data_IF_101827824587
#
_entry.id   IF_101827824587
#
_cell.length_a   1.000
_cell.length_b   1.000
_cell.length_c   1.000
_cell.angle_alpha   90.00
_cell.angle_beta   90.00
_cell.angle_gamma   90.00
#
_symmetry.space_group_name_H-M   'P 1'
#
loop_
_entity.id
_entity.type
_entity.pdbx_description
1 polymer ?
#
# COMPACT_ATOMS: atom_id res chain seq x y z
N UNK A 1 14.99 -3.09 11.71
CA UNK A 1 13.98 -2.72 11.66
C UNK A 1 13.10 -3.04 10.27
N UNK A 2 12.28 -4.43 10.04
CA UNK A 2 11.60 -4.72 9.33
C UNK A 2 10.84 -4.29 8.56
N UNK A 3 10.47 -3.63 7.79
CA UNK A 3 9.60 -2.62 7.23
C UNK A 3 8.19 -3.79 5.69
N UNK A 4 7.47 -3.85 5.48
CA UNK A 4 6.28 -4.33 4.75
C UNK A 4 5.54 -3.17 4.39
N UNK A 5 5.62 -3.45 2.70
CA UNK A 5 5.18 -2.05 2.10
C UNK A 5 3.65 -2.80 1.19
N UNK A 6 2.48 -2.46 1.95
CA UNK A 6 1.77 -3.04 0.57
C UNK A 6 0.74 -1.16 -0.17
N UNK A 7 1.55 -1.78 -1.58
CA UNK A 7 0.28 -0.59 -1.86
C UNK A 7 -0.56 -0.82 -3.37
N UNK A 8 -1.24 -0.65 -3.78
CA UNK A 8 -2.28 -1.20 -4.65
C UNK A 8 -3.27 -0.17 -4.84
N UNK A 9 -4.11 -0.57 -5.96
CA UNK A 9 -5.35 0.12 -5.95
C UNK A 9 -6.55 0.58 -5.29
N UNK A 10 -7.59 1.56 -5.29
CA UNK A 10 -8.85 0.95 -4.34
C UNK A 10 -9.28 -0.27 -4.75
N UNK A 11 -10.13 -1.23 -3.78
CA UNK A 11 -10.77 -2.94 -3.84
C UNK A 11 -9.83 -3.63 -4.15
N UNK A 12 -8.52 -3.71 -3.64
CA UNK A 12 -7.37 -4.70 -4.19
C UNK A 12 -7.32 -5.79 -2.58
N UNK A 13 -7.73 -5.06 -1.25
CA UNK A 13 -7.23 -5.80 -0.36
C UNK A 13 -6.85 -5.41 0.85
N UNK A 14 -5.62 -4.38 0.93
CA UNK A 14 -4.69 -3.80 1.13
C UNK A 14 -5.31 -3.69 2.77
N UNK A 15 -6.02 -2.57 2.46
CA UNK A 15 -6.28 -2.22 4.18
C UNK A 15 -7.33 -3.23 4.71
N UNK A 16 -7.80 -3.78 4.49
CA UNK A 16 -8.55 -5.42 5.07
C UNK A 16 -7.48 -6.15 5.34
N UNK A 17 -6.12 -6.44 4.65
CA UNK A 17 -5.27 -7.67 5.30
C UNK A 17 -4.44 -6.44 6.26
N UNK A 18 -4.00 -5.27 6.08
CA UNK A 18 -3.81 -4.26 7.14
C UNK A 18 -4.45 -4.68 8.41
N UNK A 19 -5.70 -4.32 8.85
CA UNK A 19 -6.56 -4.05 9.63
C UNK A 19 -6.70 -5.15 10.43
N UNK A 20 -6.85 -6.95 9.56
CA UNK A 20 -6.57 -7.61 10.09
C UNK A 20 -5.70 -8.37 11.00
N UNK A 21 -4.04 -7.53 10.34
CA UNK A 21 -3.19 -7.71 11.23
C UNK A 21 -3.08 -7.04 12.46
N UNK A 22 -3.57 -5.83 12.58
CA UNK A 22 -3.23 -4.83 13.55
C UNK A 22 -4.53 -5.32 14.87
N UNK A 23 -5.54 -5.90 14.58
CA UNK A 23 -6.26 -6.01 15.30
C UNK A 23 -6.14 -7.48 15.88
N UNK A 24 -5.66 -8.63 15.35
CA UNK A 24 -5.64 -10.24 15.31
C UNK A 24 -4.23 -10.41 15.94
N UNK A 25 -3.27 -9.22 15.54
CA UNK A 25 -2.05 -9.44 16.13
C UNK A 25 -1.27 -8.53 16.44
N UNK A 26 -1.66 -7.70 17.25
CA UNK A 26 -1.24 -6.33 17.63
C UNK A 26 -0.18 -6.18 17.97
N UNK A 27 0.58 -7.16 18.64
CA UNK A 27 2.40 -6.97 19.21
C UNK A 27 3.38 -7.19 17.93
N UNK A 28 2.56 -8.01 16.75
CA UNK A 28 3.24 -8.37 15.87
C UNK A 28 3.99 -7.00 15.09
N UNK A 29 3.49 -5.89 14.75
CA UNK A 29 4.04 -4.65 13.67
C UNK A 29 3.32 -3.55 14.37
N UNK A 30 3.97 -2.23 14.03
CA UNK A 30 3.64 -1.23 14.02
C UNK A 30 2.72 -1.22 12.38
N UNK A 31 1.38 -0.97 12.66
CA UNK A 31 0.38 -0.94 11.40
C UNK A 31 0.20 0.83 10.92
N UNK A 32 0.32 1.10 9.86
CA UNK A 32 0.40 2.81 9.45
C UNK A 32 -0.13 2.47 8.00
N UNK A 33 -1.10 3.71 7.89
CA UNK A 33 -2.05 3.72 7.03
C UNK A 33 -1.62 5.34 6.25
N UNK A 34 -1.61 5.03 5.12
CA UNK A 34 -0.83 6.64 4.16
C UNK A 34 -2.19 7.23 4.48
N UNK A 35 -3.36 7.09 4.27
CA UNK A 35 -4.23 7.95 4.05
C UNK A 35 -4.85 8.33 5.66
N UNK A 36 -4.17 8.15 6.74
CA UNK A 36 -4.36 8.77 8.24
C UNK A 36 -4.00 10.41 8.06
N UNK A 37 -3.03 10.52 7.13
CA UNK A 37 -2.31 11.76 7.30
C UNK A 37 -3.33 13.17 6.06
N UNK A 38 -4.22 12.60 5.90
CA UNK A 38 -5.47 13.15 5.46
C UNK A 38 -4.71 13.06 3.80
N UNK A 39 -6.08 12.76 3.35
CA UNK A 39 -6.04 12.65 1.63
C UNK A 39 -7.22 13.92 1.35
N UNK A 40 -6.40 15.31 0.67
CA UNK A 40 -7.09 16.12 0.17
C UNK A 40 -8.16 16.16 -1.01
N UNK A 41 -8.87 16.82 -1.17
CA UNK A 41 -9.96 16.74 -2.93
C UNK A 41 -8.75 17.07 -3.81
N UNK A 42 -9.47 16.61 -4.94
CA UNK A 42 -8.56 16.50 -6.58
C UNK A 42 -7.83 17.62 -6.84
N UNK A 43 -8.89 18.58 -6.94
CA UNK A 43 -8.69 20.26 -6.92
C UNK A 43 -7.55 20.52 -5.85
N UNK A 44 -7.24 20.22 -4.68
CA UNK A 44 -6.19 20.86 -3.82
C UNK A 44 -4.99 20.23 -4.37
N UNK A 45 -5.02 18.82 -4.66
CA UNK A 45 -4.06 17.88 -4.97
C UNK A 45 -3.01 18.42 -6.54
N UNK A 46 -4.15 18.71 -7.32
CA UNK A 46 -3.55 19.23 -8.31
C UNK A 46 -3.05 20.90 -7.94
N UNK A 47 -2.67 21.60 -7.00
CA UNK A 47 -2.12 22.86 -7.17
C UNK A 47 -0.62 22.45 -6.26
N UNK A 48 -0.74 21.31 -6.35
CA UNK A 48 0.94 21.12 -5.49
C UNK A 48 2.03 20.98 -6.78
N UNK A 49 1.43 20.84 -7.99
CA UNK A 49 2.01 20.65 -9.57
C UNK A 49 1.12 19.48 -10.76
N UNK A 50 2.59 19.26 -10.92
CA UNK A 50 2.70 18.03 -12.14
C UNK A 50 1.89 16.75 -11.51
N UNK A 51 1.13 15.59 -12.27
CA UNK A 51 0.47 14.25 -11.68
C UNK A 51 1.28 13.70 -10.75
N UNK A 52 1.01 13.59 -9.61
CA UNK A 52 1.44 13.10 -8.43
C UNK A 52 2.51 13.68 -7.88
N UNK A 53 2.38 14.60 -7.96
CA UNK A 53 3.45 15.93 -6.66
C UNK A 53 2.88 15.63 -5.27
N UNK A 54 1.91 15.94 -5.15
CA UNK A 54 1.10 15.85 -3.76
C UNK A 54 1.65 13.93 -3.49
N UNK A 55 1.31 13.06 -4.16
CA UNK A 55 1.45 11.63 -3.68
C UNK A 55 2.78 11.23 -3.60
N UNK A 56 4.02 12.18 -4.19
CA UNK A 56 5.38 11.87 -3.74
C UNK A 56 5.83 12.80 -2.62
N UNK A 57 5.50 13.91 -2.55
CA UNK A 57 5.68 14.59 -1.34
C UNK A 57 4.95 13.99 0.49
N UNK A 58 4.04 13.11 0.22
CA UNK A 58 3.57 12.11 1.00
C UNK A 58 4.04 11.53 1.10
N UNK A 59 4.73 10.54 0.34
CA UNK A 59 4.91 9.37 0.13
C UNK A 59 6.34 9.36 0.85
N UNK A 60 7.35 10.40 0.37
CA UNK A 60 8.74 10.81 1.24
C UNK A 60 8.28 11.55 2.62
N UNK A 61 7.40 11.94 3.13
CA UNK A 61 7.22 12.32 4.20
C UNK A 61 6.45 11.17 5.08
N UNK A 62 5.88 10.17 4.92
CA UNK A 62 6.03 8.90 5.24
C UNK A 62 6.96 8.29 5.56
N UNK A 63 7.84 7.66 4.37
CA UNK A 63 8.79 7.23 4.86
C UNK A 63 10.31 8.08 5.68
N UNK A 64 10.40 9.54 5.57
CA UNK A 64 11.00 9.91 7.00
C UNK A 64 10.08 9.42 8.62
N UNK A 65 8.97 9.12 8.54
CA UNK A 65 8.29 9.12 9.90
C UNK A 65 8.55 7.44 10.45
N UNK A 66 7.90 6.64 9.11
CA UNK A 66 8.82 5.58 9.34
C UNK A 66 10.32 4.82 9.10
N UNK A 67 11.23 5.83 8.87
CA UNK A 67 12.61 5.60 9.59
C UNK A 67 12.91 6.08 11.00
N UNK A 68 11.93 7.11 11.64
CA UNK A 68 11.79 7.82 12.70
C UNK A 68 11.30 7.06 13.63
N UNK A 69 11.00 5.48 13.25
CA UNK A 69 10.27 4.24 14.23
C UNK A 69 11.72 3.06 14.49
N UNK A 70 12.77 3.62 13.87
CA UNK A 70 14.15 2.82 14.10
C UNK A 70 14.52 2.44 15.46
N UNK A 71 14.75 1.66 16.09
CA UNK A 71 14.90 1.61 17.37
C UNK A 71 13.71 1.69 18.22
N UNK A 72 12.53 1.89 18.14
CA UNK A 72 11.31 1.62 18.92
C UNK A 72 9.98 0.43 18.42
N UNK A 73 10.41 0.46 16.86
CA UNK A 73 9.24 -0.84 16.52
C UNK A 73 10.70 -2.08 15.96
N UNK A 74 10.15 -3.20 16.10
CA UNK A 74 10.99 -3.79 15.37
C UNK A 74 10.58 -4.59 13.53
N UNK A 75 9.10 -4.36 13.74
CA UNK A 75 8.71 -4.49 12.45
C UNK A 75 7.78 -3.53 12.43
N UNK A 76 7.38 -3.07 11.04
CA UNK A 76 6.35 -2.06 10.75
C UNK A 76 5.94 -2.33 9.43
N UNK A 77 4.24 -2.64 9.46
CA UNK A 77 3.77 -2.78 7.73
C UNK A 77 2.91 -1.09 8.00
N UNK A 78 3.13 -1.15 6.47
CA UNK A 78 2.84 0.43 5.96
C UNK A 78 2.01 0.16 4.53
N UNK A 79 0.40 0.68 4.74
CA UNK A 79 -0.67 0.31 3.53
C UNK A 79 -0.74 1.78 3.22
N UNK A 80 -0.60 1.66 1.58
CA UNK A 80 -1.23 2.81 0.92
C UNK A 80 -1.70 2.73 -0.25
N UNK A 81 -2.05 3.96 -1.33
CA UNK A 81 -2.50 3.71 -2.65
C UNK A 81 -1.19 4.88 -3.39
N UNK A 82 0.14 4.06 -3.54
CA UNK A 82 1.38 4.49 -3.57
C UNK A 82 2.32 4.37 -4.85
N UNK A 83 2.76 5.19 -5.77
CA UNK A 83 3.34 4.61 -6.75
C UNK A 83 4.55 4.30 -6.40
N UNK A 84 5.13 2.91 -6.62
CA UNK A 84 6.76 2.37 -6.15
C UNK A 84 7.48 3.15 -6.49
N UNK A 85 7.80 3.91 -7.73
CA UNK A 85 8.79 4.59 -7.72
C UNK A 85 8.82 5.75 -6.76
N UNK A 86 7.95 6.66 -5.91
CA UNK A 86 7.88 6.99 -4.71
C UNK A 86 8.14 6.12 -3.65
N UNK A 87 7.95 5.04 -3.39
CA UNK A 87 8.02 4.24 -2.47
C UNK A 87 10.22 3.60 -2.41
N UNK A 88 10.21 3.49 -3.44
CA UNK A 88 11.60 3.31 -3.78
C UNK A 88 12.74 4.59 -3.87
N UNK A 89 12.24 5.52 -4.24
CA UNK A 89 12.75 6.83 -3.20
C UNK A 89 12.59 7.09 -2.44
N UNK A 90 11.89 7.44 -1.34
CA UNK A 90 11.95 7.34 0.00
C UNK A 90 12.54 6.04 0.43
N UNK A 91 12.80 5.02 0.13
CA UNK A 91 13.41 3.71 0.91
C UNK A 91 14.86 4.11 0.49
N UNK A 92 15.61 4.63 -0.57
CA UNK A 92 16.54 5.01 -0.99
C UNK A 92 17.34 6.65 0.23
N UNK A 93 16.22 7.47 0.16
CA UNK A 93 16.52 8.64 0.86
C UNK A 93 16.61 8.97 2.01
N UNK A 94 15.71 7.63 2.68
CA UNK A 94 16.07 7.52 4.25
C UNK A 94 16.95 6.38 4.85
N UNK A 95 17.05 5.50 3.62
CA UNK A 95 18.40 4.77 4.11
C UNK A 95 17.85 3.08 4.51
N UNK A 96 16.56 3.14 4.16
CA UNK A 96 15.90 2.35 4.83
C UNK A 96 16.36 0.46 4.18
N UNK A 97 17.13 -0.31 4.71
CA UNK A 97 17.51 -1.34 3.57
C UNK A 97 16.70 -2.42 3.69
N UNK A 98 16.21 -2.94 5.20
CA UNK A 98 15.35 -3.97 5.24
C UNK A 98 13.49 -3.87 4.94
N UNK A 99 13.10 -3.69 3.65
CA UNK A 99 11.91 -3.47 3.15
C UNK A 99 11.53 -4.45 2.20
N UNK A 100 10.21 -4.79 2.35
CA UNK A 100 9.47 -5.50 1.37
C UNK A 100 8.47 -4.58 0.73
N UNK A 101 8.66 -5.03 -0.27
CA UNK A 101 7.60 -4.04 -1.08
C UNK A 101 6.75 -4.84 -1.89
N UNK A 102 5.14 -4.79 -1.83
CA UNK A 102 4.12 -5.97 -2.42
C UNK A 102 2.97 -5.05 -3.06
N UNK A 103 3.15 -5.29 -4.09
CA UNK A 103 1.93 -4.86 -4.65
C UNK A 103 0.44 -5.80 -4.17
N UNK A 104 -0.14 -5.35 -3.74
CA UNK A 104 -1.91 -6.25 -3.44
C UNK A 104 -2.60 -5.73 -4.78
N UNK A 105 -3.13 -6.75 -5.73
CA UNK A 105 -3.38 -6.65 -6.90
C UNK A 105 -4.85 -7.74 -6.81
N UNK A 106 -5.75 -6.96 -7.46
CA UNK A 106 -6.32 -8.55 -7.73
C UNK A 106 -7.45 -7.71 -9.71
N UNK A 107 -8.02 -8.64 -9.92
CA UNK A 107 -8.83 -8.67 -11.40
C UNK A 107 -10.04 -7.54 -11.40
N UNK A 108 -9.92 -7.45 -12.35
CA UNK A 108 -10.63 -5.39 -12.51
C UNK A 108 -11.99 -6.01 -12.12
N UNK A 109 -12.88 -7.22 -12.56
CA UNK A 109 -14.41 -7.44 -12.48
C UNK A 109 -14.34 -7.54 -10.47
N UNK A 110 -13.47 -8.46 -9.93
CA UNK A 110 -13.09 -8.36 -8.12
C UNK A 110 -12.97 -7.43 -7.51
N UNK A 111 -12.12 -6.19 -8.54
CA UNK A 111 -12.15 -4.68 -7.88
C UNK A 111 -13.30 -4.00 -7.58
N UNK A 112 -13.96 -4.09 -9.32
CA UNK A 112 -15.69 -3.58 -9.31
C UNK A 112 -16.02 -3.83 -8.20
N UNK A 113 -16.57 -5.60 -8.21
CA UNK A 113 -17.51 -5.65 -7.09
C UNK A 113 -16.98 -5.23 -5.88
N UNK A 114 -16.15 -5.61 -5.26
CA UNK A 114 -15.62 -5.00 -3.60
C UNK A 114 -15.86 -3.61 -3.47
N UNK A 115 -15.31 -2.31 -4.86
CA UNK A 115 -15.87 -1.13 -4.49
C UNK A 115 -17.60 -1.06 -4.50
N UNK A 116 -18.56 -1.68 -5.36
CA UNK A 116 -19.71 -1.55 -5.26
C UNK A 116 -20.58 -2.03 -3.98
N UNK A 117 -20.16 -3.20 -3.76
CA UNK A 117 -21.40 -3.87 -3.28
C UNK A 117 -20.17 -3.95 -1.19
N UNK A 118 -19.10 -3.93 -1.38
CA UNK A 118 -18.04 -4.32 0.50
C UNK A 118 -18.11 -2.42 0.69
N UNK A 119 -17.50 -1.54 -0.19
CA UNK A 119 -17.17 -0.65 0.44
C UNK A 119 -18.22 0.71 -0.25
N UNK A 120 -19.28 0.52 -0.62
CA UNK A 120 -19.88 1.42 -1.03
C UNK A 120 -19.78 2.46 -1.70
N UNK A 121 -18.85 2.56 -2.62
CA UNK A 121 -17.87 3.54 -3.19
C UNK A 121 -17.96 2.99 -5.31
N UNK A 122 -19.32 3.12 -5.44
CA UNK A 122 -19.44 2.97 -6.85
C UNK A 122 -19.07 3.97 -7.75
N UNK A 123 -18.64 4.90 -7.49
CA UNK A 123 -18.14 5.40 -7.99
C UNK A 123 -16.33 5.75 -8.49
N UNK A 124 -15.66 4.85 -7.78
CA UNK A 124 -14.30 4.41 -8.06
C UNK A 124 -14.29 3.00 -8.91
N UNK A 125 -15.41 2.19 -8.97
CA UNK A 125 -15.63 1.20 -10.01
C UNK A 125 -15.37 1.84 -11.24
N UNK A 126 -14.53 2.50 -11.87
CA UNK A 126 -14.33 3.29 -12.96
C UNK A 126 -13.02 2.68 -14.04
N UNK A 127 -12.94 3.04 -15.14
CA UNK A 127 -11.88 3.08 -16.22
C UNK A 127 -10.43 3.35 -15.52
N UNK A 128 -10.67 5.02 -14.67
CA UNK A 128 -9.34 5.52 -14.22
C UNK A 128 -8.91 4.45 -13.41
N UNK A 129 -9.86 4.48 -12.67
CA UNK A 129 -9.25 3.12 -11.42
C UNK A 129 -8.52 1.85 -11.71
N UNK A 130 -9.50 1.01 -13.12
CA UNK A 130 -8.61 -0.17 -13.67
C UNK A 130 -7.26 0.17 -14.69
N UNK A 131 -7.05 1.57 -15.16
CA UNK A 131 -5.74 1.95 -16.07
C UNK A 131 -4.75 1.95 -15.04
N UNK A 132 -5.11 2.35 -13.35
CA UNK A 132 -4.65 2.90 -12.12
C UNK A 132 -3.86 1.48 -11.56
N UNK A 133 -4.93 0.86 -11.63
CA UNK A 133 -4.51 -0.66 -11.49
C UNK A 133 -3.20 -1.52 -12.13
N UNK A 134 -3.68 -1.35 -13.17
CA UNK A 134 -2.78 -1.88 -15.06
C UNK A 134 -1.56 -0.79 -14.36
N UNK A 135 -1.28 0.37 -14.31
CA UNK A 135 -0.14 0.93 -14.12
C UNK A 135 0.67 0.58 -13.11
N UNK A 136 -0.05 0.42 -12.11
CA UNK A 136 1.07 -0.32 -10.61
C UNK A 136 1.19 -1.65 -11.06
N UNK A 137 0.67 -2.53 -11.58
CA UNK A 137 1.06 -3.89 -11.90
C UNK A 137 2.61 -3.74 -12.84
N UNK A 138 2.55 -3.19 -13.75
CA UNK A 138 3.52 -2.94 -14.47
C UNK A 138 4.87 -2.44 -14.14
N UNK A 139 4.30 -1.18 -13.06
CA UNK A 139 5.24 -0.79 -12.37
C UNK A 139 6.06 -2.16 -11.46
N UNK A 140 5.10 -2.78 -10.77
CA UNK A 140 5.93 -4.12 -9.82
C UNK A 140 6.51 -5.17 -10.60
N UNK A 141 5.85 -5.48 -11.49
CA UNK A 141 6.89 -6.14 -12.98
C UNK A 141 8.22 -5.59 -13.32
N UNK A 142 8.37 -4.56 -13.63
CA UNK A 142 9.65 -3.88 -14.09
C UNK A 142 10.54 -3.43 -12.93
N UNK A 143 10.24 -3.42 -11.99
CA UNK A 143 10.78 -3.30 -10.98
C UNK A 143 11.33 -4.50 -9.80
N UNK A 144 10.68 -6.13 -9.93
CA UNK A 144 11.29 -7.13 -9.59
C UNK A 144 10.07 -7.17 -8.14
N UNK A 145 8.84 -6.44 -7.79
CA UNK A 145 8.28 -6.46 -6.29
C UNK A 145 7.26 -8.04 -7.07
N UNK A 146 7.12 -8.25 -5.53
CA UNK A 146 6.38 -8.90 -5.06
C UNK A 146 4.95 -8.95 -5.53
N UNK A 147 3.81 -9.34 -6.25
CA UNK A 147 2.82 -9.33 -6.67
C UNK A 147 1.93 -10.24 -5.66
N UNK A 148 0.85 -9.44 -4.39
CA UNK A 148 0.01 -10.67 -4.14
C UNK A 148 -0.91 -10.22 -4.58
N UNK A 149 -1.97 -11.56 -5.57
CA UNK A 149 -3.05 -11.47 -6.05
C UNK A 149 -4.02 -11.98 -5.10
N UNK A 150 -5.05 -10.96 -5.32
CA UNK A 150 -6.07 -11.26 -4.14
C UNK A 150 -7.48 -11.93 -4.52
N UNK A 151 -7.80 -11.59 -5.69
CA UNK A 151 -8.76 -11.91 -6.67
C UNK A 151 -9.23 -13.41 -6.03
N UNK A 152 -8.61 -14.60 -5.97
CA UNK A 152 -9.16 -16.20 -5.64
C UNK A 152 -8.79 -16.10 -4.04
N UNK A 153 -7.77 -15.41 -4.20
CA UNK A 153 -7.10 -15.95 -2.05
C UNK A 153 -8.33 -15.35 -1.49
N UNK A 154 -8.63 -16.19 -0.25
CA UNK A 154 -9.31 -15.88 1.30
C UNK A 154 -8.74 -14.71 1.88
N UNK A 155 -8.87 -13.33 2.54
CA UNK A 155 -8.19 -12.99 3.07
C UNK A 155 -7.17 -13.54 4.38
N UNK A 156 -7.42 -14.44 4.87
CA UNK A 156 -6.91 -15.04 5.95
C UNK A 156 -5.66 -15.45 5.14
N UNK A 157 -5.51 -15.94 3.83
CA UNK A 157 -4.09 -16.42 3.85
C UNK A 157 -3.33 -15.29 2.77
N UNK A 158 -4.39 -14.10 2.77
CA UNK A 158 -3.03 -13.16 2.38
C UNK A 158 -2.78 -12.64 3.44
N UNK A 159 -3.39 -12.43 4.48
CA UNK A 159 -2.75 -12.01 5.97
C UNK A 159 -1.64 -13.12 6.76
N UNK A 160 -1.84 -14.71 6.65
CA UNK A 160 -0.82 -15.18 6.58
C UNK A 160 0.67 -14.65 5.73
N UNK A 161 0.56 -14.68 4.21
CA UNK A 161 1.46 -14.13 3.50
C UNK A 161 2.31 -13.17 3.68
N UNK A 162 1.48 -12.20 4.66
CA UNK A 162 2.13 -11.11 4.82
C UNK A 162 2.80 -11.13 6.21
N UNK A 163 2.39 -11.55 7.38
CA UNK A 163 2.61 -12.02 8.93
C UNK A 163 3.89 -12.08 8.41
N UNK A 164 4.34 -13.49 7.12
CA UNK A 164 5.14 -14.56 7.14
C UNK A 164 6.50 -13.42 6.30
N UNK A 165 6.40 -12.40 5.86
CA UNK A 165 6.71 -11.27 5.33
C UNK A 165 7.61 -10.09 6.21
N UNK A 166 6.98 -9.80 7.37
CA UNK A 166 6.94 -9.31 8.71
C UNK A 166 7.83 -10.22 9.68
N UNK A 167 7.90 -11.81 9.34
CA UNK A 167 8.47 -12.22 10.36
C UNK A 167 10.11 -12.84 9.91
N UNK A 168 9.97 -13.44 8.05
CA UNK A 168 11.21 -14.13 7.86
C UNK A 168 12.35 -13.23 7.69
N UNK A 169 13.54 -13.85 7.90
CA UNK A 169 14.77 -13.33 8.41
C UNK A 169 15.29 -12.48 6.60
#
# INVERSE_FOLDING_TARGET
MRLVILSGASGSGKTAIAESIRIRRPDLAEVLHFDSIGVPPPEVRRAWGPDGAWQRAMTLAWMERVAALRGKHHRVLFEGQMRLAFVREGLLAFGIEDARVILVDCDDAIRAHRLITERAQPELANPEMMNWARYLRREANEAGYEVLDTSELPLERCVELVCARLTSA
#
